data_IF_712375174598
#
_entry.id   IF_712375174598
#
_cell.length_a   1.000
_cell.length_b   1.000
_cell.length_c   1.000
_cell.angle_alpha   90.00
_cell.angle_beta   90.00
_cell.angle_gamma   90.00
#
_symmetry.space_group_name_H-M   'P 1'
#
loop_
_entity.id
_entity.type
_entity.pdbx_description
1 polymer ?
#
# COMPACT_ATOMS: atom_id res chain seq x y z
N UNK A 1 -24.94 46.92 66.87
CA UNK A 1 -23.94 46.87 67.90
C UNK A 1 -22.64 47.09 67.86
N UNK A 2 -22.36 48.68 67.67
CA UNK A 2 -20.92 49.24 67.89
C UNK A 2 -19.73 49.33 66.61
N UNK A 3 -19.33 49.97 66.10
CA UNK A 3 -18.86 51.26 66.32
C UNK A 3 -17.93 51.40 65.39
N UNK A 4 -17.49 52.31 63.94
CA UNK A 4 -16.66 53.46 63.91
C UNK A 4 -15.24 52.63 63.39
N UNK A 5 -14.31 53.22 62.45
CA UNK A 5 -14.09 54.63 62.79
C UNK A 5 -12.97 54.61 61.06
N UNK A 6 -13.04 55.60 60.16
CA UNK A 6 -12.33 57.44 59.84
C UNK A 6 -11.17 57.11 59.62
N UNK A 7 -10.17 57.41 58.75
CA UNK A 7 -10.05 58.74 58.25
C UNK A 7 -9.45 58.50 56.90
N UNK A 8 -9.73 59.79 55.87
CA UNK A 8 -8.89 60.09 54.79
C UNK A 8 -7.42 60.99 55.31
N UNK A 9 -6.55 61.06 54.31
CA UNK A 9 -6.52 62.43 53.20
C UNK A 9 -5.13 62.25 52.56
N UNK A 10 -5.26 63.44 51.48
CA UNK A 10 -5.06 63.75 50.67
C UNK A 10 -3.64 64.49 50.86
N UNK A 11 -2.21 64.12 50.16
CA UNK A 11 -1.28 65.05 49.72
C UNK A 11 -0.43 65.04 48.80
N UNK A 12 -0.67 65.51 47.44
CA UNK A 12 0.26 66.99 46.97
C UNK A 12 1.59 66.69 46.45
N UNK A 13 2.00 67.22 45.37
CA UNK A 13 2.71 67.65 44.31
C UNK A 13 4.43 67.08 45.31
N UNK A 14 5.62 66.83 44.18
CA UNK A 14 6.67 67.42 43.71
C UNK A 14 7.52 66.68 43.11
N UNK A 15 7.99 67.16 41.28
CA UNK A 15 9.66 66.89 41.63
C UNK A 15 9.32 65.97 40.49
N UNK A 16 10.22 66.19 39.14
CA UNK A 16 10.64 66.35 38.08
C UNK A 16 12.48 66.16 38.12
N UNK A 17 12.50 65.36 36.86
CA UNK A 17 13.60 65.06 35.90
C UNK A 17 14.85 64.05 36.78
N UNK A 18 15.20 63.16 35.71
CA UNK A 18 16.51 62.65 35.40
C UNK A 18 16.82 61.48 34.82
N UNK A 19 17.26 61.05 33.47
CA UNK A 19 18.57 60.28 33.01
C UNK A 19 18.07 59.35 33.15
N UNK A 20 18.38 58.03 32.76
CA UNK A 20 19.56 57.87 31.76
C UNK A 20 19.08 56.72 30.94
N UNK A 21 18.47 56.42 29.50
CA UNK A 21 18.24 55.10 28.85
C UNK A 21 19.72 54.39 28.77
N UNK A 22 19.27 53.06 28.62
CA UNK A 22 20.20 51.99 28.35
C UNK A 22 19.58 51.46 27.24
N UNK A 23 20.48 52.43 26.13
CA UNK A 23 20.33 51.46 24.70
C UNK A 23 20.63 50.37 24.60
N UNK A 24 19.37 48.99 24.25
CA UNK A 24 19.91 47.82 24.01
C UNK A 24 20.30 47.47 22.36
N UNK A 25 21.72 47.26 22.34
CA UNK A 25 22.49 46.51 20.75
C UNK A 25 21.66 45.99 20.24
N UNK A 26 20.85 45.97 18.92
CA UNK A 26 20.05 44.84 18.31
C UNK A 26 21.20 44.54 17.08
N UNK A 27 21.96 42.79 17.94
CA UNK A 27 22.76 42.18 16.60
C UNK A 27 22.02 41.81 15.13
N UNK A 28 22.19 42.21 14.36
CA UNK A 28 21.64 41.71 12.83
C UNK A 28 22.68 40.71 12.35
N UNK A 29 22.16 40.02 11.65
CA UNK A 29 22.78 38.82 10.67
C UNK A 29 22.76 39.62 9.42
N UNK A 30 24.31 39.08 8.39
CA UNK A 30 23.69 39.62 7.30
C UNK A 30 23.05 39.11 6.17
N UNK A 31 21.77 38.35 6.71
CA UNK A 31 20.65 37.89 5.88
C UNK A 31 19.35 38.63 6.34
N UNK A 32 19.72 40.12 7.30
CA UNK A 32 18.22 40.43 7.69
C UNK A 32 17.76 40.15 9.21
N UNK A 33 17.59 39.31 9.49
CA UNK A 33 16.62 38.84 10.84
C UNK A 33 17.54 39.47 12.34
N UNK A 34 16.50 40.06 13.29
CA UNK A 34 16.94 40.16 14.33
C UNK A 34 17.07 38.88 15.59
N UNK A 35 18.02 38.88 16.04
CA UNK A 35 18.06 38.20 17.07
C UNK A 35 16.82 38.19 18.37
N UNK A 36 16.13 37.16 18.78
CA UNK A 36 14.99 37.32 19.89
C UNK A 36 15.56 36.09 20.89
N UNK A 37 16.04 36.55 22.20
CA UNK A 37 16.38 35.19 23.07
C UNK A 37 15.13 34.68 23.46
N UNK A 38 15.14 33.43 23.65
CA UNK A 38 13.83 32.63 23.93
C UNK A 38 13.86 32.70 25.79
N UNK A 39 12.94 33.60 26.14
CA UNK A 39 12.52 33.12 27.99
C UNK A 39 11.87 32.15 27.96
N UNK A 40 12.28 31.24 29.47
CA UNK A 40 12.26 29.94 29.93
C UNK A 40 10.41 30.41 30.26
N UNK A 41 9.68 29.64 29.78
CA UNK A 41 8.52 29.76 30.33
C UNK A 41 8.45 27.77 29.96
N UNK A 42 7.84 27.44 31.35
CA UNK A 42 7.48 25.81 32.00
C UNK A 42 6.74 24.96 30.98
N UNK A 43 6.74 24.04 31.46
CA UNK A 43 6.47 22.75 30.89
C UNK A 43 5.07 22.50 30.87
N UNK A 44 4.51 22.14 29.11
CA UNK A 44 3.29 22.26 29.73
C UNK A 44 3.52 20.45 27.89
N UNK A 45 3.47 19.29 28.30
CA UNK A 45 3.76 18.04 27.22
C UNK A 45 2.54 18.31 26.32
N UNK A 46 2.30 18.46 25.40
CA UNK A 46 1.34 18.20 23.76
C UNK A 46 2.26 17.04 23.29
N UNK A 47 1.63 15.91 23.13
CA UNK A 47 1.63 14.78 22.40
C UNK A 47 2.24 15.57 20.83
N UNK A 48 3.54 15.52 20.34
CA UNK A 48 3.56 15.64 18.88
C UNK A 48 3.42 13.96 18.29
N UNK A 49 2.80 14.32 17.53
CA UNK A 49 2.60 13.09 16.40
C UNK A 49 3.70 13.49 15.92
N UNK A 50 5.25 12.44 16.30
CA UNK A 50 5.80 12.84 15.28
C UNK A 50 5.46 11.53 14.12
N UNK A 51 5.14 12.04 13.10
CA UNK A 51 5.13 10.96 11.55
C UNK A 51 6.78 10.42 11.67
N UNK A 52 6.84 9.44 12.17
CA UNK A 52 7.82 8.37 11.90
C UNK A 52 8.31 8.20 10.15
N UNK A 53 9.18 8.93 9.67
CA UNK A 53 9.93 9.11 8.60
C UNK A 53 10.58 7.36 8.39
N UNK A 54 9.67 6.17 8.52
CA UNK A 54 10.00 4.76 8.52
C UNK A 54 11.50 4.54 7.99
N UNK A 55 12.83 5.22 7.74
CA UNK A 55 13.45 4.71 7.54
C UNK A 55 13.36 3.17 7.08
N UNK A 56 12.69 2.24 5.84
CA UNK A 56 12.59 1.31 6.02
C UNK A 56 13.98 0.50 6.06
N UNK A 57 14.91 0.25 6.92
CA UNK A 57 15.57 -1.07 6.79
C UNK A 57 14.62 -2.69 6.72
N UNK A 58 14.44 -2.79 5.71
CA UNK A 58 14.43 -4.36 5.34
C UNK A 58 12.32 -5.20 5.28
N UNK A 59 12.86 -5.43 3.69
CA UNK A 59 11.37 -5.92 3.01
C UNK A 59 10.64 -6.82 3.77
N UNK A 60 10.86 -7.03 5.21
CA UNK A 60 9.82 -7.88 6.33
C UNK A 60 8.82 -7.24 6.56
N UNK A 61 8.09 -7.97 6.08
CA UNK A 61 6.29 -7.00 6.15
C UNK A 61 5.41 -6.66 4.74
N UNK A 62 6.07 -6.38 3.43
CA UNK A 62 5.01 -6.39 2.59
C UNK A 62 4.36 -7.19 2.26
N UNK A 63 3.11 -6.90 1.77
CA UNK A 63 1.93 -8.11 1.15
C UNK A 63 2.66 -8.76 -0.40
N UNK A 64 2.51 -10.03 -0.94
CA UNK A 64 2.75 -10.01 -1.94
C UNK A 64 2.04 -9.30 -3.18
N UNK A 65 0.81 -8.41 -2.80
CA UNK A 65 0.56 -7.77 -3.53
C UNK A 65 1.11 -6.22 -3.56
N UNK A 66 1.69 -5.76 -2.88
CA UNK A 66 2.98 -5.12 -3.22
C UNK A 66 4.07 -5.46 -3.29
N UNK A 67 4.99 -6.56 -3.29
CA UNK A 67 6.31 -7.14 -4.17
C UNK A 67 5.48 -7.51 -5.45
N UNK A 68 4.23 -7.56 -6.30
CA UNK A 68 4.09 -7.62 -7.24
C UNK A 68 4.00 -6.09 -8.09
N UNK A 69 3.24 -5.48 -6.99
CA UNK A 69 3.24 -3.81 -7.87
C UNK A 69 4.54 -2.94 -8.10
N UNK A 70 5.44 -3.39 -7.17
CA UNK A 70 6.64 -3.35 -7.56
C UNK A 70 7.86 -3.62 -8.64
N UNK A 71 7.09 -4.82 -8.84
CA UNK A 71 7.66 -5.71 -9.93
C UNK A 71 7.36 -5.09 -10.74
N UNK A 72 5.72 -4.98 -11.51
CA UNK A 72 4.80 -4.69 -12.53
C UNK A 72 5.36 -3.31 -13.17
N UNK A 73 6.02 -2.64 -11.63
CA UNK A 73 6.32 -1.11 -12.24
C UNK A 73 7.71 -1.04 -12.88
N UNK A 74 8.31 -1.92 -12.20
CA UNK A 74 9.82 -2.20 -13.28
C UNK A 74 9.84 -2.48 -13.89
N UNK A 75 8.62 -3.35 -14.52
CA UNK A 75 8.54 -4.29 -15.92
C UNK A 75 8.13 -2.89 -17.05
N UNK A 76 7.04 -1.79 -16.77
CA UNK A 76 6.97 -0.96 -17.15
C UNK A 76 8.03 0.18 -17.49
N UNK A 77 8.67 0.73 -16.33
CA UNK A 77 9.36 1.05 -16.29
C UNK A 77 11.18 0.94 -17.12
N UNK A 78 10.88 -0.24 -17.68
CA UNK A 78 11.83 -1.05 -18.09
C UNK A 78 11.59 -1.71 -19.62
N UNK A 79 10.45 -1.45 -19.95
CA UNK A 79 9.67 -1.26 -21.41
C UNK A 79 9.52 -3.05 -21.63
N UNK A 80 9.53 -3.56 -20.07
CA UNK A 80 9.50 -5.06 -20.52
C UNK A 80 8.15 -6.01 -20.55
N UNK A 81 7.11 -5.34 -19.93
CA UNK A 81 5.78 -5.78 -20.17
C UNK A 81 4.61 -4.40 -19.45
N UNK A 82 4.09 -4.75 -19.72
CA UNK A 82 2.65 -3.64 -19.28
C UNK A 82 1.54 -4.36 -18.71
N UNK A 83 1.66 -4.27 -17.62
CA UNK A 83 1.05 -5.55 -16.75
C UNK A 83 0.31 -4.75 -15.33
N UNK A 84 -0.91 -4.59 -14.73
CA UNK A 84 -1.39 -3.87 -14.39
C UNK A 84 -2.77 -4.66 -12.88
N UNK A 85 -2.79 -4.07 -11.88
CA UNK A 85 -3.69 -4.24 -10.90
C UNK A 85 -4.89 -3.83 -11.65
N UNK A 86 -6.06 -4.84 -11.81
CA UNK A 86 -7.35 -3.82 -11.64
C UNK A 86 -8.34 -3.58 -10.20
N UNK A 87 -8.56 -2.00 -10.34
CA UNK A 87 -8.91 -1.66 -9.21
C UNK A 87 -10.02 -2.50 -8.54
N UNK A 88 -10.07 -1.78 -7.34
CA UNK A 88 -11.18 -2.89 -6.61
C UNK A 88 -12.84 -2.36 -7.20
N UNK A 89 -13.65 -2.99 -7.67
CA UNK A 89 -15.34 -2.95 -8.34
C UNK A 89 -15.83 -2.35 -6.72
N UNK A 90 -16.42 -0.69 -7.42
CA UNK A 90 -17.21 -0.22 -6.62
C UNK A 90 -18.28 0.39 -7.21
N UNK A 91 -19.76 0.20 -6.75
CA UNK A 91 -20.84 0.76 -7.38
C UNK A 91 -20.89 1.63 -6.20
N UNK A 92 -20.53 3.43 -7.61
CA UNK A 92 -21.26 4.52 -6.90
C UNK A 92 -22.49 4.58 -6.90
N UNK A 93 -23.12 5.25 -6.11
CA UNK A 93 -24.01 5.40 -5.62
C UNK A 93 -24.89 6.67 -5.30
N UNK A 94 -23.74 7.54 -4.82
CA UNK A 94 -23.94 9.46 -4.62
C UNK A 94 -22.81 9.95 -5.02
N UNK A 95 -22.85 10.61 -5.89
CA UNK A 95 -21.44 11.66 -6.16
C UNK A 95 -22.30 13.28 -5.99
N UNK A 96 -21.02 13.89 -4.92
CA UNK A 96 -21.18 15.62 -5.25
C UNK A 96 -20.64 16.22 -5.73
N UNK A 97 -20.32 17.19 -6.99
CA UNK A 97 -19.56 17.85 -7.29
C UNK A 97 -18.98 19.35 -6.76
N UNK A 98 -18.39 19.39 -5.70
CA UNK A 98 -18.32 20.93 -5.00
C UNK A 98 -17.83 21.99 -6.07
N UNK A 99 -16.82 21.69 -7.29
CA UNK A 99 -16.35 22.49 -7.97
C UNK A 99 -16.24 21.76 -9.08
N UNK A 100 -16.14 22.59 -10.68
CA UNK A 100 -15.50 21.58 -11.92
C UNK A 100 -14.44 20.71 -11.79
N UNK A 101 -13.67 20.83 -10.90
CA UNK A 101 -12.40 20.20 -11.13
C UNK A 101 -12.41 18.65 -10.11
N UNK A 102 -13.43 18.81 -9.28
CA UNK A 102 -13.75 17.67 -8.01
C UNK A 102 -15.12 17.14 -8.15
N UNK A 103 -14.83 15.37 -7.92
CA UNK A 103 -15.99 14.66 -7.66
C UNK A 103 -15.47 14.01 -6.69
N UNK A 104 -16.87 14.02 -5.27
CA UNK A 104 -16.57 13.25 -4.52
C UNK A 104 -17.66 12.19 -4.36
N UNK A 105 -17.05 11.04 -4.05
CA UNK A 105 -18.05 10.05 -3.96
C UNK A 105 -18.39 9.85 -2.50
N UNK A 106 -20.18 10.18 -2.70
CA UNK A 106 -20.67 10.28 -1.36
C UNK A 106 -20.92 8.75 -0.21
N UNK A 107 -21.27 8.01 -1.32
CA UNK A 107 -21.82 6.87 -0.96
C UNK A 107 -21.63 5.46 -2.60
N UNK A 108 -20.73 4.73 -1.82
CA UNK A 108 -20.73 3.69 -2.76
C UNK A 108 -20.93 1.97 -1.91
N UNK A 109 -21.35 1.01 -2.94
CA UNK A 109 -21.13 -0.37 -2.17
C UNK A 109 -19.94 -1.24 -2.61
N UNK A 110 -19.45 -1.82 -2.11
CA UNK A 110 -18.70 -3.05 -2.73
C UNK A 110 -19.22 -3.87 -3.74
N UNK A 111 -18.94 -3.63 -4.90
CA UNK A 111 -19.08 -5.44 -5.96
C UNK A 111 -18.24 -6.79 -6.17
N UNK A 112 -18.81 -8.01 -6.25
CA UNK A 112 -18.14 -8.79 -6.29
C UNK A 112 -17.44 -8.92 -7.68
N UNK A 113 -15.78 -9.16 -7.33
CA UNK A 113 -15.43 -9.16 -8.70
C UNK A 113 -15.51 -10.18 -9.63
N UNK A 114 -15.67 -9.92 -11.26
CA UNK A 114 -16.11 -11.06 -11.87
C UNK A 114 -14.84 -11.48 -12.07
N UNK A 115 -13.96 -11.16 -12.17
CA UNK A 115 -12.25 -11.15 -13.11
C UNK A 115 -11.30 -11.41 -11.69
N UNK A 116 -10.25 -11.75 -12.31
CA UNK A 116 -8.53 -12.05 -11.78
C UNK A 116 -8.35 -10.48 -11.65
N UNK A 117 -7.25 -10.61 -10.77
CA UNK A 117 -7.12 -8.79 -10.64
C UNK A 117 -5.85 -8.66 -11.01
N UNK A 118 -4.87 -9.44 -11.92
CA UNK A 118 -4.05 -8.46 -12.67
C UNK A 118 -4.24 -9.48 -14.39
N UNK A 119 -3.74 -8.21 -15.17
CA UNK A 119 -3.79 -8.29 -16.80
C UNK A 119 -2.74 -7.67 -17.07
N UNK A 120 -2.46 -7.92 -18.67
CA UNK A 120 -1.32 -6.96 -19.55
C UNK A 120 -0.68 -7.66 -20.37
N UNK A 121 0.09 -6.95 -20.88
CA UNK A 121 0.64 -7.79 -22.43
C UNK A 121 2.32 -7.79 -22.04
N UNK A 122 2.38 -9.23 -22.32
CA UNK A 122 4.40 -9.59 -22.48
C UNK A 122 4.34 -9.83 -23.91
N UNK A 123 5.45 -9.44 -24.90
CA UNK A 123 5.72 -10.10 -26.02
C UNK A 123 4.69 -10.38 -27.10
N UNK A 124 3.56 -9.83 -27.02
CA UNK A 124 2.19 -9.45 -28.03
C UNK A 124 1.61 -10.44 -27.68
N UNK A 125 1.42 -11.51 -26.30
CA UNK A 125 1.30 -12.04 -25.26
C UNK A 125 -0.19 -11.74 -24.44
N UNK A 126 -1.59 -11.94 -24.01
CA UNK A 126 -2.05 -11.51 -23.29
C UNK A 126 -1.83 -12.15 -22.12
N UNK A 127 -1.61 -11.49 -20.70
CA UNK A 127 -1.68 -12.28 -19.54
C UNK A 127 -2.62 -11.92 -18.44
N UNK A 128 -3.15 -13.21 -18.14
CA UNK A 128 -4.34 -12.54 -17.14
C UNK A 128 -4.10 -13.87 -15.81
N UNK A 129 -3.70 -13.24 -14.91
CA UNK A 129 -3.31 -13.84 -13.36
C UNK A 129 -3.59 -13.32 -12.37
N UNK A 130 -3.63 -14.11 -11.10
CA UNK A 130 -4.42 -14.03 -9.77
C UNK A 130 -2.99 -14.10 -8.74
N UNK A 131 -2.90 -13.45 -7.80
CA UNK A 131 -1.77 -13.23 -6.84
C UNK A 131 -2.73 -13.82 -5.23
N UNK A 132 -2.21 -14.90 -4.68
CA UNK A 132 -2.57 -15.55 -3.31
C UNK A 132 -1.61 -15.52 -2.52
N UNK A 133 -1.92 -15.90 -1.43
CA UNK A 133 -0.79 -15.96 -0.23
C UNK A 133 -1.33 -17.33 0.77
N UNK A 134 -0.79 -17.87 1.34
CA UNK A 134 -0.89 -18.88 2.65
C UNK A 134 -0.50 -19.13 3.37
N UNK A 135 -0.14 -19.18 4.59
CA UNK A 135 0.42 -19.58 6.15
C UNK A 135 0.24 -21.06 5.91
N UNK A 136 -0.81 -21.65 5.30
CA UNK A 136 -0.23 -23.41 5.21
C UNK A 136 0.94 -23.78 4.43
N UNK A 137 2.17 -24.67 5.26
CA UNK A 137 3.35 -24.87 4.86
C UNK A 137 3.42 -25.91 3.69
N UNK A 138 2.31 -26.67 3.62
CA UNK A 138 1.89 -27.93 3.29
C UNK A 138 0.49 -27.98 1.94
N UNK A 139 0.36 -27.53 1.69
CA UNK A 139 -0.96 -27.35 0.86
C UNK A 139 -1.73 -25.97 0.59
N UNK A 140 -2.38 -25.32 -0.72
CA UNK A 140 -2.91 -24.31 -0.57
C UNK A 140 -4.09 -24.50 -0.81
N UNK A 141 -4.97 -24.06 -0.05
CA UNK A 141 -6.40 -23.75 -0.02
C UNK A 141 -7.36 -23.85 -1.35
N UNK A 142 -8.08 -24.19 -2.13
CA UNK A 142 -8.75 -23.85 -2.60
C UNK A 142 -9.70 -22.45 -3.11
N UNK A 143 -10.44 -22.56 -1.52
CA UNK A 143 -11.31 -21.29 -0.99
C UNK A 143 -10.93 -20.05 -1.00
N UNK A 144 -9.30 -19.84 -1.60
CA UNK A 144 -8.89 -18.68 -1.57
C UNK A 144 -9.36 -18.23 -3.32
N UNK A 145 -9.83 -19.32 -4.15
CA UNK A 145 -10.48 -18.88 -5.18
C UNK A 145 -12.00 -18.90 -4.97
N UNK A 146 -12.45 -18.04 -5.80
CA UNK A 146 -13.63 -18.17 -6.36
C UNK A 146 -14.61 -18.37 -7.35
N UNK A 147 -15.37 -18.82 -7.63
CA UNK A 147 -15.72 -19.76 -8.91
C UNK A 147 -15.42 -18.61 -10.03
N UNK A 148 -15.94 -17.18 -10.49
CA UNK A 148 -15.80 -16.25 -11.16
C UNK A 148 -14.65 -15.92 -11.53
N UNK A 149 -13.21 -16.17 -10.65
CA UNK A 149 -12.08 -16.36 -11.31
C UNK A 149 -11.75 -17.33 -12.18
N UNK A 150 -12.09 -18.45 -11.94
CA UNK A 150 -11.60 -19.85 -12.32
C UNK A 150 -12.18 -19.84 -13.81
N UNK A 151 -13.77 -19.35 -13.72
CA UNK A 151 -14.53 -19.29 -15.18
C UNK A 151 -14.12 -18.45 -16.27
N UNK A 152 -13.11 -17.27 -15.53
CA UNK A 152 -13.15 -16.41 -16.04
C UNK A 152 -11.33 -16.56 -16.79
N UNK A 153 -10.70 -17.11 -16.29
CA UNK A 153 -9.29 -17.83 -16.39
C UNK A 153 -9.57 -18.94 -17.29
N UNK A 154 -10.15 -19.67 -17.39
CA UNK A 154 -10.79 -20.44 -18.26
C UNK A 154 -10.87 -20.31 -19.53
N UNK A 155 -11.83 -19.21 -19.86
CA UNK A 155 -12.58 -18.24 -20.83
C UNK A 155 -11.22 -17.65 -21.67
N UNK A 156 -10.41 -16.44 -21.15
CA UNK A 156 -9.26 -16.12 -21.34
C UNK A 156 -8.42 -17.35 -22.17
N UNK A 157 -7.68 -18.24 -21.39
CA UNK A 157 -7.12 -19.60 -21.87
C UNK A 157 -7.66 -19.83 -23.20
N UNK A 158 -8.84 -20.37 -23.38
CA UNK A 158 -10.25 -20.25 -24.86
C UNK A 158 -9.71 -19.92 -25.75
N UNK A 159 -9.16 -18.30 -25.36
CA UNK A 159 -8.96 -17.06 -26.47
C UNK A 159 -7.38 -17.18 -26.59
N UNK A 160 -6.83 -17.98 -26.30
CA UNK A 160 -5.22 -18.14 -26.24
C UNK A 160 -4.60 -16.81 -25.78
N UNK A 161 -5.32 -16.68 -24.14
CA UNK A 161 -4.55 -15.90 -23.12
C UNK A 161 -3.73 -16.65 -22.26
N UNK A 162 -2.62 -15.74 -21.58
CA UNK A 162 -1.50 -17.40 -20.87
C UNK A 162 -1.98 -16.94 -18.93
N UNK A 163 -2.87 -17.84 -18.80
CA UNK A 163 -3.10 -17.69 -17.16
C UNK A 163 -2.74 -18.55 -16.36
N UNK A 164 -2.25 -17.78 -15.37
CA UNK A 164 -1.73 -18.27 -14.14
C UNK A 164 -1.84 -17.68 -12.75
N UNK A 165 -1.44 -18.51 -11.93
CA UNK A 165 -1.98 -17.57 -10.60
C UNK A 165 0.06 -17.65 -9.88
N UNK A 166 0.26 -16.76 -8.93
CA UNK A 166 1.09 -16.61 -8.28
C UNK A 166 0.95 -17.13 -6.78
N UNK A 167 1.59 -17.88 -6.38
CA UNK A 167 0.98 -18.24 -4.83
C UNK A 167 2.74 -18.05 -3.71
N UNK A 168 2.25 -17.14 -3.18
CA UNK A 168 3.06 -17.40 -1.90
C UNK A 168 2.85 -18.36 -0.51
N UNK A 169 3.42 -19.40 -0.31
CA UNK A 169 3.42 -19.88 0.87
C UNK A 169 4.54 -18.88 2.22
N UNK A 170 3.73 -17.73 2.71
CA UNK A 170 4.18 -17.14 3.52
C UNK A 170 5.37 -17.34 5.16
N UNK A 171 4.46 -18.43 5.26
CA UNK A 171 5.52 -19.21 6.48
C UNK A 171 6.71 -19.95 5.77
N UNK A 172 6.94 -20.10 5.08
CA UNK A 172 8.33 -20.31 4.28
C UNK A 172 9.09 -19.69 3.14
N UNK A 173 8.16 -18.56 2.65
CA UNK A 173 9.02 -17.54 1.85
C UNK A 173 9.15 -18.27 0.87
N UNK A 174 8.56 -19.16 0.30
CA UNK A 174 8.37 -19.88 -0.62
C UNK A 174 7.67 -19.37 -2.22
N UNK A 175 7.71 -18.78 -3.78
CA UNK A 175 7.10 -18.65 -4.44
C UNK A 175 6.76 -19.30 -5.43
N UNK A 176 5.83 -19.01 -6.22
CA UNK A 176 5.42 -20.24 -7.23
C UNK A 176 4.59 -19.73 -8.24
N UNK A 177 5.07 -19.73 -9.39
CA UNK A 177 3.95 -19.41 -10.54
C UNK A 177 3.08 -20.68 -10.45
N UNK A 178 1.46 -20.71 -10.56
CA UNK A 178 1.43 -21.97 -10.93
C UNK A 178 -0.01 -22.07 -12.37
N UNK A 179 0.35 -22.49 -13.67
CA UNK A 179 -0.21 -22.62 -14.64
C UNK A 179 -1.93 -22.90 -14.25
N UNK A 180 -2.94 -21.65 -15.50
CA UNK A 180 -3.91 -22.50 -14.87
C UNK A 180 -4.57 -23.85 -15.02
N UNK A 181 -3.83 -24.25 -15.70
CA UNK A 181 -4.41 -25.93 -16.35
C UNK A 181 -4.08 -26.71 -14.75
N UNK A 182 -3.27 -26.50 -14.31
CA UNK A 182 -3.27 -27.35 -12.69
C UNK A 182 -4.14 -26.70 -11.98
N UNK A 183 -4.54 -25.55 -11.95
CA UNK A 183 -5.80 -25.07 -10.93
C UNK A 183 -6.88 -25.79 -11.61
N UNK A 184 -7.23 -25.72 -12.86
CA UNK A 184 -8.47 -25.89 -13.35
C UNK A 184 -8.65 -27.33 -12.74
N UNK A 185 -7.82 -28.17 -13.28
CA UNK A 185 -8.25 -29.84 -12.90
C UNK A 185 -8.51 -30.14 -11.34
N UNK A 186 -7.47 -29.46 -10.34
CA UNK A 186 -7.75 -29.53 -8.79
C UNK A 186 -9.51 -29.01 -8.67
N UNK A 187 -9.74 -27.79 -9.31
CA UNK A 187 -11.22 -27.14 -9.39
C UNK A 187 -12.04 -27.65 -9.46
N UNK A 188 -11.68 -28.34 -10.70
CA UNK A 188 -13.44 -29.51 -11.21
C UNK A 188 -13.11 -30.42 -9.84
N UNK A 189 -12.16 -31.07 -9.68
CA UNK A 189 -12.52 -31.95 -8.49
C UNK A 189 -12.55 -32.03 -6.96
N UNK A 190 -12.57 -31.12 -6.96
CA UNK A 190 -12.64 -30.11 -5.44
C UNK A 190 -14.34 -30.84 -4.48
N UNK A 191 -14.81 -31.19 -4.86
CA UNK A 191 -16.17 -31.72 -4.62
C UNK A 191 -16.24 -33.23 -4.16
N UNK A 192 -15.83 -33.89 -5.45
CA UNK A 192 -15.43 -35.35 -5.11
C UNK A 192 -14.46 -35.71 -4.56
N UNK A 193 -12.71 -34.67 -4.81
CA UNK A 193 -11.37 -35.21 -3.94
C UNK A 193 -10.67 -33.82 -2.47
N UNK A 194 -10.22 -33.96 -2.85
CA UNK A 194 -9.38 -32.88 -2.11
C UNK A 194 -9.45 -31.17 -2.34
N UNK A 195 -9.73 -30.81 -1.42
CA UNK A 195 -10.25 -29.13 -1.61
C UNK A 195 -8.97 -28.17 -1.13
N UNK A 196 -7.83 -28.28 -1.20
CA UNK A 196 -7.01 -27.93 -1.41
C UNK A 196 -5.42 -28.66 -2.35
N UNK A 197 -4.32 -27.89 -3.34
CA UNK A 197 -3.70 -28.24 -3.89
C UNK A 197 -2.64 -28.32 -3.16
N UNK A 198 -1.79 -29.78 -2.61
CA UNK A 198 -0.80 -30.11 -2.30
C UNK A 198 0.80 -29.39 -2.63
N UNK A 199 1.43 -28.68 -2.10
CA UNK A 199 2.87 -28.33 -2.17
C UNK A 199 3.79 -28.82 -3.09
N UNK A 200 4.04 -30.19 -3.03
CA UNK A 200 4.07 -30.90 -3.66
C UNK A 200 3.85 -31.04 -5.54
N UNK A 201 2.81 -30.71 -5.34
CA UNK A 201 2.37 -31.11 -6.58
C UNK A 201 2.68 -29.25 -7.20
N UNK A 202 2.42 -28.62 -7.05
CA UNK A 202 2.79 -26.54 -7.01
C UNK A 202 4.10 -26.68 -7.45
N UNK A 203 5.27 -27.57 -6.56
CA UNK A 203 6.74 -27.23 -6.70
C UNK A 203 6.67 -28.22 -8.04
N UNK A 204 6.22 -29.08 -8.59
CA UNK A 204 6.78 -30.06 -9.53
C UNK A 204 5.87 -30.02 -10.62
N UNK A 205 4.89 -29.30 -10.91
CA UNK A 205 4.05 -28.68 -11.80
C UNK A 205 4.15 -27.22 -11.88
N UNK A 206 4.70 -26.11 -11.24
CA UNK A 206 4.51 -24.89 -11.54
C UNK A 206 5.78 -24.72 -11.23
N UNK A 207 6.21 -23.56 -11.66
CA UNK A 207 7.50 -22.84 -11.73
C UNK A 207 8.02 -22.19 -10.66
N UNK A 208 8.52 -22.39 -9.31
CA UNK A 208 9.38 -21.88 -8.68
C UNK A 208 10.19 -20.52 -8.77
N UNK A 209 10.18 -19.55 -8.22
CA UNK A 209 10.33 -18.18 -8.55
C UNK A 209 10.99 -17.66 -6.57
N UNK A 210 12.58 -17.32 -7.02
CA UNK A 210 13.45 -16.80 -6.35
C UNK A 210 13.23 -15.12 -6.67
N UNK A 211 12.77 -14.73 -5.36
CA UNK A 211 12.88 -13.19 -5.15
C UNK A 211 14.43 -12.53 -5.71
N UNK A 212 14.37 -11.78 -6.46
CA UNK A 212 15.44 -10.50 -6.73
C UNK A 212 15.72 -9.37 -6.25
N UNK A 213 16.53 -8.60 -6.59
CA UNK A 213 16.81 -7.25 -6.10
C UNK A 213 15.71 -6.57 -7.02
N UNK A 214 15.96 -6.67 -8.78
CA UNK A 214 15.08 -6.05 -9.57
C UNK A 214 15.06 -6.39 -10.42
N UNK A 215 13.87 -7.06 -10.93
CA UNK A 215 12.76 -7.13 -10.44
C UNK A 215 12.42 -7.74 -8.70
N UNK A 216 11.76 -7.10 -7.75
CA UNK A 216 11.61 -8.20 -6.69
C UNK A 216 10.86 -9.40 -6.56
N UNK A 217 10.55 -9.89 -7.88
CA UNK A 217 9.47 -10.86 -8.17
C UNK A 217 9.67 -11.10 -10.12
N UNK A 218 10.70 -11.74 -9.98
CA UNK A 218 11.28 -11.94 -11.60
C UNK A 218 10.37 -13.01 -12.36
N UNK A 219 9.20 -12.76 -12.22
CA UNK A 219 7.75 -13.70 -12.21
C UNK A 219 8.04 -14.29 -14.11
N UNK A 220 8.37 -12.85 -14.98
CA UNK A 220 8.70 -12.60 -16.23
C UNK A 220 9.24 -13.96 -16.74
N UNK A 221 9.95 -14.26 -16.34
CA UNK A 221 10.67 -15.38 -16.54
C UNK A 221 10.39 -16.71 -16.70
N UNK A 222 9.37 -16.94 -15.80
CA UNK A 222 8.40 -18.21 -15.48
C UNK A 222 7.40 -18.06 -16.54
N UNK A 223 7.01 -17.13 -16.65
CA UNK A 223 5.76 -16.87 -17.92
C UNK A 223 6.57 -17.18 -19.29
N UNK A 224 7.97 -16.75 -19.71
CA UNK A 224 8.74 -17.31 -20.50
C UNK A 224 8.78 -18.96 -20.63
N UNK A 225 9.04 -19.37 -20.01
CA UNK A 225 8.66 -21.06 -19.45
C UNK A 225 7.53 -21.60 -19.93
N UNK A 226 6.49 -21.17 -19.38
CA UNK A 226 5.51 -21.44 -19.45
C UNK A 226 4.81 -21.41 -21.17
N UNK A 227 4.65 -20.12 -21.48
CA UNK A 227 4.79 -19.95 -22.97
C UNK A 227 5.49 -20.78 -24.27
N UNK A 228 6.84 -21.30 -23.35
CA UNK A 228 7.30 -22.39 -24.45
C UNK A 228 6.57 -23.90 -24.13
N UNK A 229 6.58 -24.17 -22.86
CA UNK A 229 5.59 -25.58 -22.37
C UNK A 229 3.98 -25.77 -23.35
N UNK A 230 3.22 -24.35 -23.97
CA UNK A 230 2.50 -23.82 -24.41
C UNK A 230 2.05 -24.02 -26.07
N UNK A 231 3.41 -24.10 -26.51
CA UNK A 231 3.57 -24.19 -27.86
C UNK A 231 3.82 -25.87 -28.20
#
# INVERSE_FOLDING_TARGET
MWSKQRFLPTFSQVGIISQMGVNSMVIHYPNGQSYRPLTNSKYEKKPRSTKNEKIIFGNRGMSLEDELNASNEYYLKNQQAVIHKKPVPIQIVQVDYPKRSAAVIKEAYFKQASTTDYNGVYKGYYLDFEAKETRNQTSFPLNNFHSHQVKHMQACVQQGGICFTIIKFSSTQELFLLPAAVLFRYWEKRTTNRKSIPKKVISSQGFPINYEYQPLIPYLTKVDLLIEELK
#
